data_IF_397797934020
#
_entry.id   IF_397797934020
#
_cell.length_a   1.000
_cell.length_b   1.000
_cell.length_c   1.000
_cell.angle_alpha   90.00
_cell.angle_beta   90.00
_cell.angle_gamma   90.00
#
_symmetry.space_group_name_H-M   'P 1'
#
loop_
_entity.id
_entity.type
_entity.pdbx_description
1 polymer ?
#
# COMPACT_ATOMS: atom_id res chain seq x y z
N UNK A 1 10.67 -26.93 43.56
CA UNK A 1 11.04 -25.40 42.94
C UNK A 1 11.29 -25.56 41.90
N UNK A 2 10.48 -24.92 40.83
CA UNK A 2 10.35 -24.83 39.37
C UNK A 2 10.89 -23.77 38.83
N UNK A 3 12.55 -23.68 38.26
CA UNK A 3 13.17 -22.36 37.95
C UNK A 3 12.29 -21.78 36.80
N UNK A 4 12.03 -20.76 36.54
CA UNK A 4 11.39 -20.01 35.47
C UNK A 4 11.98 -19.42 34.50
N UNK A 5 12.72 -20.28 33.38
CA UNK A 5 13.33 -19.35 32.56
C UNK A 5 12.81 -18.35 31.82
N UNK A 6 13.69 -17.05 32.59
CA UNK A 6 12.96 -15.90 31.78
C UNK A 6 13.49 -15.97 29.78
N UNK A 7 12.50 -15.62 29.34
CA UNK A 7 12.70 -15.50 28.10
C UNK A 7 13.39 -14.58 28.02
N UNK A 8 14.17 -14.17 26.88
CA UNK A 8 15.21 -13.14 26.36
C UNK A 8 14.70 -12.52 25.45
N UNK A 9 13.99 -11.20 25.57
CA UNK A 9 13.24 -10.42 24.42
C UNK A 9 14.10 -10.36 23.47
N UNK A 10 13.67 -10.86 22.22
CA UNK A 10 14.86 -10.64 21.14
C UNK A 10 15.27 -8.94 21.31
N UNK A 11 16.53 -8.75 20.61
CA UNK A 11 16.57 -7.48 20.64
C UNK A 11 16.30 -7.20 19.41
N UNK A 12 15.31 -5.68 18.97
CA UNK A 12 15.20 -5.42 18.06
C UNK A 12 16.05 -4.93 17.06
N UNK A 13 16.51 -5.96 16.28
CA UNK A 13 17.45 -5.66 15.07
C UNK A 13 17.77 -4.40 14.35
N UNK A 14 16.52 -3.43 13.82
CA UNK A 14 16.11 -2.70 13.38
C UNK A 14 16.80 -1.11 13.97
N UNK A 15 16.98 -0.61 13.14
CA UNK A 15 16.85 1.25 13.25
C UNK A 15 16.14 2.09 12.41
N UNK A 16 16.01 3.48 12.76
CA UNK A 16 15.15 4.28 12.36
C UNK A 16 15.85 5.51 11.32
N UNK A 17 15.44 5.73 10.31
CA UNK A 17 16.44 7.41 9.77
C UNK A 17 15.05 8.03 9.29
N UNK A 18 15.20 8.93 9.44
CA UNK A 18 13.97 10.11 8.60
C UNK A 18 14.55 11.34 7.59
N UNK A 19 13.81 11.82 6.25
CA UNK A 19 14.61 12.10 5.38
C UNK A 19 13.51 12.71 4.65
N UNK A 20 13.35 14.22 3.89
CA UNK A 20 12.73 14.91 2.98
C UNK A 20 13.60 15.39 2.42
N UNK A 21 12.45 15.12 1.39
CA UNK A 21 13.41 14.76 -0.06
C UNK A 21 12.57 15.53 -1.23
N UNK A 22 11.61 16.26 -1.05
CA UNK A 22 10.44 16.91 -1.09
C UNK A 22 9.59 15.72 -1.50
N UNK A 23 7.82 15.58 -2.26
CA UNK A 23 6.89 14.94 -2.43
C UNK A 23 7.20 13.02 -1.58
N UNK A 24 6.19 13.07 -0.34
CA UNK A 24 7.46 11.96 0.18
C UNK A 24 6.66 10.29 -0.11
N UNK A 25 5.81 10.76 -1.22
CA UNK A 25 5.23 9.50 -2.23
C UNK A 25 6.34 8.62 -3.54
N UNK A 26 7.10 9.82 -3.47
CA UNK A 26 8.33 8.92 -4.66
C UNK A 26 9.80 9.21 -3.97
N UNK A 27 9.49 9.58 -3.06
CA UNK A 27 10.99 9.84 -2.06
C UNK A 27 10.01 8.24 -0.98
N UNK A 28 9.78 7.98 -0.71
CA UNK A 28 9.00 6.22 0.10
C UNK A 28 9.28 5.36 -1.05
N UNK A 29 8.70 5.63 -2.28
CA UNK A 29 8.67 4.46 -2.92
C UNK A 29 10.33 4.18 -3.63
N UNK A 30 11.51 4.94 -3.89
CA UNK A 30 12.67 4.92 -3.85
C UNK A 30 13.29 4.24 -2.68
N UNK A 31 12.79 4.43 -1.46
CA UNK A 31 13.32 4.21 -0.16
C UNK A 31 13.21 2.54 0.50
N UNK A 32 11.54 1.80 -0.22
CA UNK A 32 11.15 1.14 -0.14
C UNK A 32 11.70 -0.23 -1.01
N UNK A 33 12.22 0.19 -1.88
CA UNK A 33 13.31 -0.33 -2.85
C UNK A 33 14.47 -0.62 -2.49
N UNK A 34 14.90 -0.25 -1.75
CA UNK A 34 16.38 -0.78 -1.38
C UNK A 34 16.29 -2.25 -0.40
N UNK A 35 17.55 -3.04 -0.60
CA UNK A 35 18.22 -4.17 0.22
C UNK A 35 18.35 -3.89 1.48
N UNK A 36 17.60 -4.22 2.41
CA UNK A 36 18.40 -3.49 3.98
C UNK A 36 17.25 -2.89 4.06
N UNK A 37 16.13 -1.78 3.98
CA UNK A 37 15.42 -1.72 4.37
C UNK A 37 14.05 -2.67 4.02
N UNK A 38 12.97 -2.32 5.48
CA UNK A 38 12.49 -3.58 6.17
C UNK A 38 11.08 -2.42 6.02
N UNK A 39 11.06 -1.66 5.76
CA UNK A 39 9.55 -0.92 6.21
C UNK A 39 9.70 0.83 5.65
N UNK A 40 9.07 1.24 5.79
CA UNK A 40 8.58 2.87 5.61
C UNK A 40 7.36 3.49 5.62
N UNK A 41 7.49 4.71 6.10
CA UNK A 41 6.02 5.06 6.86
C UNK A 41 6.18 6.99 6.30
N UNK A 42 5.09 7.36 5.53
CA UNK A 42 5.36 8.67 5.69
C UNK A 42 4.19 9.63 6.27
N UNK A 43 4.83 10.97 6.70
CA UNK A 43 4.37 11.74 7.44
C UNK A 43 4.81 13.12 7.54
N UNK A 44 5.07 13.76 8.32
CA UNK A 44 5.11 15.01 8.66
C UNK A 44 5.93 15.25 9.76
N UNK A 45 7.28 16.14 9.85
CA UNK A 45 8.68 16.74 10.52
C UNK A 45 9.07 17.86 10.55
N UNK A 46 9.78 18.14 11.69
CA UNK A 46 10.44 19.23 11.75
C UNK A 46 9.81 20.89 11.86
N UNK A 47 8.42 20.76 11.61
CA UNK A 47 7.59 21.70 12.59
C UNK A 47 7.19 21.64 13.80
N UNK A 48 6.11 23.16 13.97
CA UNK A 48 5.81 23.31 15.77
C UNK A 48 4.45 22.95 16.09
N UNK A 49 3.65 22.79 14.81
CA UNK A 49 2.49 22.51 14.84
C UNK A 49 2.04 21.00 15.52
N UNK A 50 1.68 20.33 16.55
CA UNK A 50 1.53 19.29 16.66
C UNK A 50 0.40 18.83 16.06
N UNK A 51 0.83 17.00 15.24
CA UNK A 51 -0.54 16.45 15.10
C UNK A 51 -1.25 16.85 14.14
N UNK A 52 -0.36 18.00 12.70
CA UNK A 52 -0.61 18.40 11.42
C UNK A 52 -1.21 17.61 10.79
N UNK A 53 -2.47 17.96 9.87
CA UNK A 53 -3.65 17.35 8.78
C UNK A 53 -2.54 17.85 7.75
N UNK A 54 -2.94 17.11 6.73
CA UNK A 54 -2.17 17.32 5.09
C UNK A 54 -2.37 18.69 5.16
N UNK A 55 -3.51 19.07 4.71
CA UNK A 55 -3.97 20.54 4.80
C UNK A 55 -3.47 21.91 4.98
N UNK A 56 -3.01 21.86 6.87
CA UNK A 56 -2.54 22.28 7.42
C UNK A 56 -0.57 22.43 6.57
N UNK A 57 -0.45 21.31 6.52
CA UNK A 57 1.05 21.28 6.07
C UNK A 57 1.61 22.05 4.51
N UNK A 58 0.42 21.60 3.72
CA UNK A 58 0.01 21.93 2.47
C UNK A 58 0.27 23.61 2.20
N UNK A 59 -0.36 24.14 3.45
CA UNK A 59 -0.31 25.69 3.61
C UNK A 59 1.16 26.46 3.55
N UNK A 60 1.62 25.73 4.30
CA UNK A 60 3.30 25.74 4.41
C UNK A 60 3.61 26.68 5.66
N UNK A 61 2.79 26.78 6.46
CA UNK A 61 2.89 27.72 7.61
C UNK A 61 2.98 26.77 9.32
N UNK A 62 2.70 25.58 9.11
CA UNK A 62 3.35 24.79 10.04
C UNK A 62 4.65 24.37 10.31
N UNK A 63 5.71 24.46 9.49
CA UNK A 63 6.61 24.53 9.24
C UNK A 63 7.58 23.00 9.31
N UNK A 64 6.62 22.12 9.04
CA UNK A 64 6.59 20.66 8.66
C UNK A 64 7.15 20.73 7.09
N UNK A 65 8.18 19.23 7.07
CA UNK A 65 8.71 18.76 5.90
C UNK A 65 7.81 17.50 5.34
N UNK A 66 7.49 17.12 4.26
CA UNK A 66 6.97 16.10 4.61
C UNK A 66 8.23 14.92 4.03
N UNK A 67 8.21 13.99 4.99
CA UNK A 67 9.69 13.29 5.46
C UNK A 67 8.95 11.10 5.67
N UNK A 68 9.93 10.44 5.05
CA UNK A 68 9.67 9.93 4.92
C UNK A 68 10.95 9.02 6.52
N UNK A 69 10.14 8.11 7.39
CA UNK A 69 10.37 7.55 8.40
C UNK A 69 10.96 5.86 7.99
N UNK A 70 11.95 5.87 7.42
CA UNK A 70 12.74 4.61 7.05
C UNK A 70 13.02 3.76 7.84
N UNK A 71 12.64 2.32 8.20
CA UNK A 71 13.45 1.37 9.10
C UNK A 71 14.04 0.11 8.78
N UNK A 72 15.43 -0.23 9.10
CA UNK A 72 16.17 -0.67 7.96
C UNK A 72 17.15 -1.67 8.98
N UNK A 73 17.85 -2.51 8.30
CA UNK A 73 18.12 -3.39 9.19
C UNK A 73 19.98 -2.99 9.08
N UNK A 74 20.63 -2.75 10.17
CA UNK A 74 21.75 -1.87 10.19
C UNK A 74 23.01 -3.27 9.85
N UNK A 75 22.63 -4.49 9.71
CA UNK A 75 23.72 -5.25 9.04
C UNK A 75 23.84 -5.32 8.06
N UNK A 76 22.31 -5.19 7.08
CA UNK A 76 22.40 -5.23 5.38
C UNK A 76 22.62 -3.80 5.00
N UNK A 77 22.41 -2.75 5.53
CA UNK A 77 22.29 -1.01 5.19
C UNK A 77 22.67 -0.55 6.26
N UNK A 78 23.78 0.20 5.93
CA UNK A 78 24.08 1.22 6.82
C UNK A 78 23.82 2.62 7.04
N UNK A 79 23.17 3.32 7.62
CA UNK A 79 22.94 5.07 7.62
C UNK A 79 23.90 5.72 7.11
N UNK A 80 25.32 5.59 6.92
CA UNK A 80 25.54 6.29 5.72
C UNK A 80 25.28 6.02 3.88
N UNK A 81 25.41 4.68 4.01
CA UNK A 81 23.99 4.47 2.38
C UNK A 81 22.91 4.99 2.57
N UNK A 82 22.60 5.22 3.02
CA UNK A 82 20.65 5.68 3.54
C UNK A 82 21.14 7.28 3.42
N UNK A 83 22.31 7.93 4.01
CA UNK A 83 22.35 9.54 3.31
C UNK A 83 22.90 9.39 2.31
N UNK A 84 24.02 8.49 1.39
CA UNK A 84 24.41 8.89 -0.02
C UNK A 84 23.27 8.44 -0.93
N UNK A 85 22.25 7.50 -0.59
CA UNK A 85 21.32 7.41 -1.32
C UNK A 85 19.98 8.40 -1.44
N UNK A 86 19.99 8.93 -0.15
CA UNK A 86 19.29 10.43 -0.20
C UNK A 86 19.84 11.23 -0.97
N UNK A 87 20.77 11.70 -1.37
CA UNK A 87 21.83 12.66 -2.19
C UNK A 87 21.13 12.18 -3.50
N UNK A 88 21.26 10.96 -3.84
CA UNK A 88 21.20 10.22 -5.41
C UNK A 88 19.67 10.50 -5.93
N UNK A 89 18.89 10.45 -5.01
CA UNK A 89 17.44 9.90 -5.41
C UNK A 89 16.51 12.01 -5.29
N UNK A 90 17.26 12.76 -5.14
CA UNK A 90 16.54 14.22 -5.08
C UNK A 90 17.55 15.18 -5.35
N UNK A 91 17.48 16.62 -6.10
CA UNK A 91 18.30 17.73 -6.11
C UNK A 91 18.46 18.27 -4.85
N UNK A 92 19.61 18.39 -3.94
CA UNK A 92 19.78 18.76 -2.96
C UNK A 92 20.15 20.75 -3.19
N UNK A 93 19.85 20.91 -4.25
CA UNK A 93 20.39 22.67 -4.38
C UNK A 93 19.18 23.66 -4.47
N UNK A 94 18.11 22.69 -4.19
CA UNK A 94 17.01 23.93 -4.57
C UNK A 94 16.36 23.93 -3.06
N UNK A 95 16.41 25.64 -2.83
CA UNK A 95 15.87 25.50 -1.72
C UNK A 95 13.85 25.73 -1.61
N UNK A 96 13.46 24.83 -0.71
CA UNK A 96 12.06 25.22 -0.61
C UNK A 96 11.17 24.28 -1.75
N UNK A 97 11.93 23.50 -2.43
CA UNK A 97 11.23 23.00 -3.92
C UNK A 97 11.74 21.44 -4.07
N UNK A 98 11.25 21.05 -4.68
CA UNK A 98 11.79 19.71 -5.60
C UNK A 98 11.10 19.52 -6.94
N UNK A 99 12.03 20.22 -7.63
CA UNK A 99 11.57 19.60 -9.05
C UNK A 99 9.95 20.32 -9.05
N UNK A 100 8.60 20.12 -10.00
CA UNK A 100 7.49 20.66 -10.00
C UNK A 100 6.78 21.38 -8.25
N UNK A 101 7.28 20.40 -7.11
CA UNK A 101 6.80 20.89 -6.44
C UNK A 101 7.24 21.87 -5.25
N UNK A 102 6.76 22.92 -4.90
CA UNK A 102 6.96 24.19 -4.69
C UNK A 102 6.45 24.10 -3.11
N UNK A 103 6.99 24.92 -2.46
CA UNK A 103 6.73 24.80 -0.96
C UNK A 103 7.69 24.65 0.30
N UNK A 104 7.94 25.29 1.43
CA UNK A 104 8.57 24.51 2.21
C UNK A 104 8.40 23.11 3.09
N UNK A 105 7.70 22.70 2.48
CA UNK A 105 7.06 21.56 2.90
C UNK A 105 7.60 20.13 2.01
N UNK A 106 8.52 21.17 0.82
CA UNK A 106 9.01 19.85 -0.59
C UNK A 106 10.49 19.99 0.02
N UNK A 107 10.97 20.55 0.81
CA UNK A 107 12.30 21.35 1.40
C UNK A 107 13.56 19.55 1.74
N UNK A 108 14.83 20.02 1.44
CA UNK A 108 15.44 18.71 1.93
C UNK A 108 15.73 19.06 2.78
N UNK A 109 16.04 17.71 3.45
CA UNK A 109 16.34 17.84 5.46
C UNK A 109 16.53 16.44 5.56
N UNK A 110 17.77 16.02 6.19
CA UNK A 110 18.15 15.05 6.78
C UNK A 110 18.29 15.55 8.69
N UNK A 111 17.02 14.41 9.27
CA UNK A 111 16.65 14.53 10.78
C UNK A 111 17.91 13.38 11.31
N UNK A 112 18.95 13.58 12.50
CA UNK A 112 19.98 12.67 12.78
C UNK A 112 19.19 12.57 14.25
N UNK A 113 19.45 11.67 14.64
CA UNK A 113 18.55 10.84 15.85
C UNK A 113 19.87 10.71 17.27
N UNK A 114 21.44 11.02 16.61
CA UNK A 114 22.00 11.11 17.65
C UNK A 114 23.57 11.34 17.27
N UNK A 115 24.74 11.82 17.94
CA UNK A 115 25.83 12.34 17.27
C UNK A 115 26.63 11.47 16.50
N UNK A 116 26.74 10.45 16.21
CA UNK A 116 26.96 9.41 15.30
C UNK A 116 26.40 9.70 14.14
N UNK A 117 25.25 9.82 14.08
CA UNK A 117 24.55 9.66 12.72
C UNK A 117 25.02 11.51 12.53
N UNK A 118 24.83 12.83 12.91
CA UNK A 118 25.20 13.75 12.64
C UNK A 118 26.76 13.59 11.91
N UNK A 119 27.99 13.03 12.59
CA UNK A 119 29.43 12.74 12.25
C UNK A 119 29.33 12.05 10.43
N UNK A 120 28.51 11.20 10.67
CA UNK A 120 28.88 10.40 9.72
C UNK A 120 27.79 11.41 8.18
N UNK A 121 26.58 12.22 8.53
CA UNK A 121 26.27 13.00 7.90
C UNK A 121 27.12 13.92 7.02
N UNK A 122 27.52 14.64 8.60
CA UNK A 122 28.77 16.00 7.90
C UNK A 122 30.13 15.41 7.08
N UNK A 123 30.17 13.81 7.33
CA UNK A 123 31.40 13.20 6.53
C UNK A 123 31.41 13.60 4.93
N UNK A 124 29.86 12.63 4.84
CA UNK A 124 29.10 12.69 3.53
C UNK A 124 29.02 14.56 2.80
N UNK A 125 28.60 14.52 3.69
CA UNK A 125 28.00 16.50 3.27
C UNK A 125 29.66 17.06 2.68
N UNK A 126 30.73 17.00 3.47
CA UNK A 126 31.91 17.22 2.97
C UNK A 126 32.54 16.85 1.33
N UNK A 127 32.00 15.80 1.61
CA UNK A 127 32.50 14.72 -0.03
C UNK A 127 31.69 15.46 -1.00
N UNK A 128 30.76 16.01 -0.72
CA UNK A 128 29.50 16.49 -1.67
C UNK A 128 29.73 17.91 -2.27
N UNK A 129 29.74 19.09 -1.23
CA UNK A 129 30.09 20.47 -0.98
C UNK A 129 31.19 20.73 -1.96
N UNK A 130 32.39 20.24 -2.38
CA UNK A 130 32.73 20.64 -3.21
C UNK A 130 32.54 20.39 -4.85
N UNK A 131 31.17 19.72 -5.16
CA UNK A 131 30.83 20.01 -6.34
C UNK A 131 29.34 20.96 -6.80
N UNK A 132 28.33 21.45 -5.47
CA UNK A 132 27.17 21.69 -5.45
C UNK A 132 26.97 22.29 -4.16
N UNK A 133 26.45 23.97 -4.47
CA UNK A 133 25.57 24.59 -3.07
C UNK A 133 24.68 23.41 -2.45
N UNK A 134 25.06 22.76 -1.90
CA UNK A 134 23.98 22.11 -1.22
C UNK A 134 22.91 22.30 -0.28
N UNK A 135 21.49 22.93 -0.28
CA UNK A 135 20.87 23.75 0.71
C UNK A 135 19.89 22.76 1.46
N UNK A 136 20.76 21.48 1.68
CA UNK A 136 19.71 20.31 2.50
C UNK A 136 20.10 20.66 4.00
N UNK A 137 19.20 20.93 4.62
CA UNK A 137 19.15 21.22 6.32
C UNK A 137 19.27 20.30 6.90
N UNK A 138 20.09 19.75 8.06
CA UNK A 138 20.58 19.14 9.15
C UNK A 138 19.91 19.30 10.33
N UNK A 139 18.73 18.79 10.77
CA UNK A 139 17.76 18.85 12.08
C UNK A 139 17.97 17.51 12.86
N UNK A 140 18.16 18.30 14.02
CA UNK A 140 17.97 16.91 15.54
C UNK A 140 16.40 16.33 15.22
N UNK A 141 16.63 15.36 15.09
CA UNK A 141 15.03 14.47 15.18
C UNK A 141 13.99 15.26 16.23
N UNK A 142 12.87 15.68 15.51
CA UNK A 142 11.49 15.85 16.62
C UNK A 142 10.61 14.93 16.23
N UNK A 143 9.22 15.16 16.92
CA UNK A 143 8.19 14.15 16.74
C UNK A 143 7.90 14.03 15.50
N UNK A 144 7.86 12.86 14.99
CA UNK A 144 7.38 12.44 13.38
C UNK A 144 5.43 12.10 13.93
N UNK A 145 4.82 12.74 12.71
CA UNK A 145 3.62 12.62 12.83
C UNK A 145 3.29 11.43 11.77
N UNK A 146 2.91 10.90 11.87
CA UNK A 146 2.68 9.65 10.55
C UNK A 146 1.48 10.47 9.98
N UNK A 147 1.83 10.77 8.32
CA UNK A 147 0.51 10.98 7.21
C UNK A 147 -0.63 10.00 7.18
N UNK A 148 -1.59 10.72 6.70
CA UNK A 148 -3.14 10.03 6.83
C UNK A 148 -3.13 8.76 5.69
N UNK A 149 -3.46 7.17 6.10
CA UNK A 149 -3.55 6.33 5.13
C UNK A 149 -3.52 6.16 3.93
N UNK A 150 -3.91 7.50 3.69
CA UNK A 150 -3.97 7.23 1.73
C UNK A 150 -2.60 7.36 1.21
N UNK A 151 -1.97 8.51 2.30
CA UNK A 151 -0.88 8.33 1.66
C UNK A 151 0.47 7.41 1.74
N UNK A 152 0.37 6.28 2.64
CA UNK A 152 1.14 5.13 2.97
C UNK A 152 1.14 4.49 1.70
N UNK A 153 2.69 4.43 1.15
CA UNK A 153 2.74 3.46 0.19
C UNK A 153 1.90 3.48 -1.35
N UNK A 154 1.70 4.98 -1.39
CA UNK A 154 1.17 5.38 -2.20
C UNK A 154 1.36 5.21 -4.00
N UNK A 155 2.14 4.59 -4.35
CA UNK A 155 2.93 5.08 -5.60
C UNK A 155 3.04 3.07 -5.54
N UNK A 156 3.68 2.35 -4.76
CA UNK A 156 3.32 1.22 -4.37
C UNK A 156 1.92 0.30 -4.55
N UNK A 157 1.20 1.40 -4.40
CA UNK A 157 -0.52 0.86 -4.12
C UNK A 157 -0.89 0.82 -5.77
N UNK A 158 -0.54 2.26 -6.22
CA UNK A 158 -1.13 2.44 -7.74
C UNK A 158 -0.80 1.52 -8.40
N UNK A 159 0.92 1.27 -8.58
CA UNK A 159 1.35 0.67 -9.62
C UNK A 159 1.02 -0.82 -8.89
N UNK A 160 0.91 -1.40 -8.18
CA UNK A 160 0.56 -3.07 -7.70
C UNK A 160 -0.88 -2.84 -8.52
N UNK A 161 -1.74 -1.81 -8.29
CA UNK A 161 -3.11 -1.88 -8.62
C UNK A 161 -3.13 -1.87 -10.83
N UNK A 162 -2.07 -1.66 -10.90
CA UNK A 162 -2.29 -0.62 -12.40
C UNK A 162 -1.84 -2.31 -12.84
N UNK A 163 -0.40 -2.58 -12.67
CA UNK A 163 0.47 -3.82 -13.29
C UNK A 163 -0.58 -4.97 -12.90
N UNK A 164 -1.33 -5.18 -11.95
CA UNK A 164 -2.60 -6.52 -11.20
C UNK A 164 -4.09 -5.79 -12.49
N UNK A 165 -4.50 -4.58 -12.60
CA UNK A 165 -5.21 -4.18 -13.85
C UNK A 165 -4.79 -5.09 -15.05
N UNK A 166 -3.92 -4.44 -15.37
CA UNK A 166 -3.47 -4.90 -16.78
C UNK A 166 -3.30 -6.61 -17.10
N UNK A 167 -2.32 -6.84 -15.99
CA UNK A 167 -2.88 -8.80 -16.10
C UNK A 167 -4.28 -8.79 -15.75
N UNK A 168 -4.90 -8.44 -15.23
CA UNK A 168 -6.11 -8.97 -14.40
C UNK A 168 -7.16 -8.62 -15.80
N UNK A 169 -6.48 -7.06 -16.28
CA UNK A 169 -7.77 -6.63 -17.24
C UNK A 169 -7.61 -7.68 -18.56
N UNK A 170 -6.06 -7.94 -19.00
CA UNK A 170 -5.85 -8.72 -20.29
C UNK A 170 -6.52 -9.83 -19.71
N UNK A 171 -6.73 -10.79 -18.37
CA UNK A 171 -7.45 -11.97 -18.33
C UNK A 171 -8.95 -12.03 -18.28
N UNK A 172 -9.38 -10.99 -17.58
CA UNK A 172 -10.79 -10.58 -17.52
C UNK A 172 -11.67 -9.86 -18.53
N UNK A 173 -10.53 -9.03 -19.35
CA UNK A 173 -11.13 -8.42 -20.61
C UNK A 173 -10.98 -9.36 -22.00
N UNK A 174 -9.76 -9.43 -22.11
CA UNK A 174 -9.34 -10.26 -23.71
C UNK A 174 -9.75 -11.51 -23.74
N UNK A 175 -10.31 -11.96 -22.64
CA UNK A 175 -10.43 -13.43 -22.84
C UNK A 175 -12.04 -13.60 -22.35
N UNK A 176 -12.64 -12.48 -22.42
CA UNK A 176 -14.28 -12.26 -22.19
C UNK A 176 -15.01 -13.35 -23.95
N UNK A 177 -14.24 -13.42 -24.70
CA UNK A 177 -14.65 -14.58 -25.77
C UNK A 177 -13.68 -15.56 -25.77
N UNK A 178 -13.01 -15.64 -25.06
CA UNK A 178 -12.28 -16.73 -25.02
C UNK A 178 -12.38 -17.65 -23.87
N UNK A 179 -12.32 -16.85 -22.34
CA UNK A 179 -12.77 -16.88 -20.94
C UNK A 179 -14.18 -17.93 -20.98
N UNK A 180 -15.32 -17.77 -21.80
CA UNK A 180 -15.92 -18.91 -21.58
C UNK A 180 -15.77 -20.47 -21.22
N UNK A 181 -14.76 -20.58 -22.41
CA UNK A 181 -14.38 -22.40 -21.92
C UNK A 181 -12.91 -22.26 -20.87
N UNK A 182 -12.52 -21.33 -20.31
CA UNK A 182 -11.01 -21.79 -19.52
C UNK A 182 -11.13 -21.67 -18.21
N UNK A 183 -11.33 -20.48 -17.99
CA UNK A 183 -11.43 -20.54 -16.19
C UNK A 183 -12.61 -20.36 -15.45
N UNK A 184 -13.97 -20.90 -15.77
CA UNK A 184 -14.70 -21.62 -14.72
C UNK A 184 -14.11 -22.33 -13.79
N UNK A 185 -12.61 -23.08 -13.85
CA UNK A 185 -12.29 -24.19 -13.58
C UNK A 185 -11.40 -24.07 -12.53
N UNK A 186 -11.37 -23.09 -11.43
CA UNK A 186 -10.84 -23.38 -9.88
C UNK A 186 -11.51 -23.29 -8.78
N UNK A 187 -12.92 -22.26 -8.79
CA UNK A 187 -14.07 -22.13 -7.60
C UNK A 187 -14.81 -22.90 -8.13
N UNK A 188 -14.89 -23.52 -9.13
CA UNK A 188 -16.20 -24.43 -9.72
C UNK A 188 -15.79 -25.15 -9.28
N UNK A 189 -15.24 -25.66 -8.88
CA UNK A 189 -14.99 -27.35 -8.43
C UNK A 189 -15.84 -27.78 -7.48
N UNK A 190 -16.68 -28.84 -7.28
CA UNK A 190 -17.43 -28.96 -5.73
C UNK A 190 -16.82 -29.22 -4.24
N UNK A 191 -15.50 -29.89 -4.73
CA UNK A 191 -14.75 -28.82 -3.54
C UNK A 191 -14.67 -27.91 -2.77
N UNK A 192 -14.47 -26.52 -3.55
CA UNK A 192 -14.80 -25.17 -3.07
C UNK A 192 -16.26 -24.90 -2.40
N UNK A 193 -16.97 -25.64 -2.64
CA UNK A 193 -18.21 -25.57 -1.83
C UNK A 193 -18.40 -26.17 -0.63
N UNK A 194 -17.17 -26.83 0.08
CA UNK A 194 -17.15 -27.49 1.09
C UNK A 194 -16.22 -27.13 1.67
N UNK A 195 -15.37 -26.22 1.28
CA UNK A 195 -14.91 -24.87 2.21
C UNK A 195 -15.30 -23.97 2.68
N UNK A 196 -14.99 -23.65 4.37
CA UNK A 196 -15.27 -22.43 4.71
C UNK A 196 -14.20 -21.45 4.79
N UNK A 197 -14.93 -20.40 4.22
CA UNK A 197 -13.98 -19.18 3.86
C UNK A 197 -14.07 -17.84 3.41
N UNK A 198 -13.68 -17.05 2.92
CA UNK A 198 -13.75 -15.31 2.54
C UNK A 198 -13.29 -15.47 0.89
N UNK A 199 -14.01 -15.01 0.23
CA UNK A 199 -13.42 -14.40 -1.15
C UNK A 199 -12.93 -13.26 -1.33
N UNK A 200 -12.04 -12.91 -1.44
CA UNK A 200 -11.58 -11.41 -1.82
C UNK A 200 -11.24 -11.02 -3.17
N UNK A 201 -11.05 -9.59 -3.21
CA UNK A 201 -10.57 -9.41 -4.32
C UNK A 201 -9.37 -8.99 -4.21
N UNK A 202 -8.27 -9.85 -5.56
CA UNK A 202 -7.23 -10.23 -5.39
C UNK A 202 -6.42 -8.98 -5.98
N UNK A 203 -7.17 -8.09 -6.21
CA UNK A 203 -5.94 -6.32 -6.06
C UNK A 203 -6.04 -6.08 -5.36
N UNK A 204 -6.91 -6.17 -4.39
CA UNK A 204 -7.28 -4.88 -2.89
C UNK A 204 -7.27 -5.24 -2.41
N UNK A 205 -7.64 -6.90 -1.83
CA UNK A 205 -7.95 -7.16 -0.68
C UNK A 205 -9.33 -7.09 -0.26
N UNK A 206 -10.31 -6.76 -0.58
CA UNK A 206 -11.29 -6.41 -0.06
C UNK A 206 -12.32 -7.35 -0.05
N UNK A 207 -12.87 -7.74 0.82
CA UNK A 207 -13.81 -8.84 1.26
C UNK A 207 -14.97 -8.50 0.33
N UNK A 208 -14.97 -9.89 -0.44
CA UNK A 208 -16.40 -9.57 -1.14
C UNK A 208 -17.53 -10.87 -0.94
N UNK A 209 -17.16 -11.99 -0.83
CA UNK A 209 -18.12 -12.91 -0.55
C UNK A 209 -18.10 -14.00 0.52
N UNK A 210 -18.56 -14.39 1.59
CA UNK A 210 -18.77 -15.30 2.18
C UNK A 210 -18.62 -16.99 1.47
N UNK A 211 -18.36 -17.93 2.05
CA UNK A 211 -18.33 -19.04 1.03
C UNK A 211 -19.94 -19.88 1.28
N UNK A 212 -20.31 -19.77 2.63
CA UNK A 212 -21.81 -19.73 3.26
C UNK A 212 -22.47 -19.57 1.82
N UNK A 213 -22.54 -18.64 1.04
CA UNK A 213 -23.59 -17.92 0.46
C UNK A 213 -23.17 -18.56 -1.40
N UNK A 214 -21.74 -19.29 -1.44
CA UNK A 214 -21.73 -19.87 -2.49
C UNK A 214 -22.41 -21.47 -2.71
N UNK A 215 -22.91 -21.42 -3.94
CA UNK A 215 -23.52 -22.57 -4.33
C UNK A 215 -23.44 -23.07 -5.60
N UNK A 216 -23.79 -24.21 -5.64
CA UNK A 216 -23.56 -24.69 -7.61
C UNK A 216 -24.78 -24.42 -8.49
N UNK A 217 -24.30 -23.55 -8.85
CA UNK A 217 -25.18 -22.78 -10.54
C UNK A 217 -25.76 -23.73 -11.96
N UNK A 218 -24.84 -25.12 -12.00
CA UNK A 218 -24.12 -25.81 -12.76
C UNK A 218 -24.23 -25.13 -14.49
N UNK A 219 -23.63 -23.75 -13.76
CA UNK A 219 -23.15 -23.02 -15.01
C UNK A 219 -21.49 -23.25 -15.33
N UNK A 220 -20.80 -23.64 -14.63
CA UNK A 220 -19.46 -24.54 -14.49
C UNK A 220 -18.41 -22.98 -13.91
N UNK A 221 -19.49 -22.03 -13.33
CA UNK A 221 -18.52 -20.50 -12.91
C UNK A 221 -19.15 -20.54 -11.21
N UNK A 222 -18.48 -20.13 -10.44
CA UNK A 222 -18.81 -19.57 -8.96
C UNK A 222 -19.91 -18.90 -9.20
N UNK A 223 -20.92 -19.04 -7.92
CA UNK A 223 -21.75 -18.79 -7.97
C UNK A 223 -22.49 -18.47 -6.46
N UNK A 224 -23.06 -17.52 -6.32
CA UNK A 224 -22.93 -16.91 -4.65
C UNK A 224 -24.60 -16.10 -4.76
N UNK A 225 -25.15 -16.45 -3.91
CA UNK A 225 -26.49 -15.84 -3.97
C UNK A 225 -26.76 -14.81 -2.64
N UNK A 226 -25.21 -14.59 -2.09
CA UNK A 226 -25.47 -12.90 -1.37
C UNK A 226 -23.81 -12.68 -1.46
N UNK A 227 -23.56 -11.05 -1.35
CA UNK A 227 -22.28 -10.81 -0.80
C UNK A 227 -21.98 -11.16 0.40
N UNK A 228 -20.95 -10.78 1.14
CA UNK A 228 -20.48 -10.40 2.44
C UNK A 228 -20.94 -9.44 3.46
N UNK A 229 -21.56 -8.87 3.16
CA UNK A 229 -22.28 -7.79 3.81
C UNK A 229 -24.11 -7.34 3.03
N UNK A 230 -24.45 -8.63 2.44
CA UNK A 230 -25.63 -7.93 1.85
C UNK A 230 -25.85 -7.79 0.88
N UNK A 231 -26.54 -7.95 -0.39
CA UNK A 231 -26.39 -7.88 -1.87
C UNK A 231 -27.29 -6.29 -2.05
N UNK A 232 -28.20 -5.98 -0.80
CA UNK A 232 -28.56 -5.22 -1.34
C UNK A 232 -28.12 -3.72 -0.62
N UNK A 233 -27.29 -3.98 -0.36
CA UNK A 233 -26.85 -2.62 0.14
C UNK A 233 -24.77 -2.74 0.53
N UNK A 234 -24.42 -3.47 -0.41
CA UNK A 234 -23.05 -3.86 -0.31
C UNK A 234 -21.98 -3.08 -0.59
N UNK A 235 -21.44 -2.43 0.61
CA UNK A 235 -20.43 -1.53 0.62
C UNK A 235 -18.82 -2.29 -0.17
N UNK A 236 -19.08 -3.50 -0.49
CA UNK A 236 -18.05 -4.44 -0.94
C UNK A 236 -18.26 -4.45 -2.43
N UNK A 237 -19.08 -4.50 -3.00
CA UNK A 237 -19.35 -5.53 -4.23
C UNK A 237 -20.48 -3.67 -4.78
N UNK A 238 -20.21 -3.42 -5.78
CA UNK A 238 -21.22 -2.70 -6.73
C UNK A 238 -21.89 -3.47 -7.65
N UNK A 239 -22.86 -2.79 -7.63
CA UNK A 239 -23.92 -4.09 -9.05
C UNK A 239 -24.50 -2.24 -9.89
N UNK A 240 -24.28 -2.67 -10.82
CA UNK A 240 -24.70 -2.06 -12.00
C UNK A 240 -25.90 -2.56 -12.79
N UNK A 241 -27.13 -1.65 -12.28
CA UNK A 241 -28.43 -2.63 -12.74
C UNK A 241 -29.09 -2.21 -14.00
N UNK A 242 -28.27 -1.47 -14.98
CA UNK A 242 -28.46 -0.99 -16.53
C UNK A 242 -27.43 -2.54 -17.19
N UNK A 243 -26.53 -2.98 -16.66
CA UNK A 243 -25.58 -3.85 -17.27
C UNK A 243 -25.63 -5.45 -16.35
N UNK A 244 -26.06 -5.06 -15.59
CA UNK A 244 -25.79 -6.28 -14.82
C UNK A 244 -24.48 -6.67 -14.30
N UNK A 245 -23.62 -5.67 -14.15
CA UNK A 245 -22.04 -6.08 -13.77
C UNK A 245 -21.92 -5.84 -12.12
N UNK A 246 -21.15 -6.56 -11.92
CA UNK A 246 -20.33 -6.67 -10.97
C UNK A 246 -18.78 -6.08 -10.61
N UNK A 247 -18.94 -5.26 -9.66
CA UNK A 247 -17.36 -4.64 -9.57
C UNK A 247 -16.89 -4.53 -8.14
N UNK A 248 -15.72 -4.99 -7.87
CA UNK A 248 -15.31 -4.43 -6.41
C UNK A 248 -15.44 -2.99 -6.35
N UNK A 249 -16.30 -2.78 -5.45
CA UNK A 249 -16.31 -1.24 -4.82
C UNK A 249 -15.21 -0.42 -4.46
N UNK A 250 -14.21 -1.07 -4.10
CA UNK A 250 -12.58 -0.38 -3.46
C UNK A 250 -11.80 -0.37 -4.75
N UNK A 251 -11.40 -1.37 -5.74
CA UNK A 251 -10.81 -0.70 -7.05
C UNK A 251 -11.58 -0.77 -8.48
N UNK A 252 -12.68 -0.78 -8.53
CA UNK A 252 -13.47 -1.11 -9.79
C UNK A 252 -13.18 -2.76 -10.73
N UNK A 253 -12.39 -3.11 -9.78
CA UNK A 253 -12.77 -5.07 -10.97
C UNK A 253 -13.36 -5.19 -11.09
N UNK A 254 -13.60 -5.53 -12.36
CA UNK A 254 -14.77 -6.70 -12.95
C UNK A 254 -14.91 -7.53 -12.42
N UNK A 255 -16.06 -8.14 -12.16
CA UNK A 255 -16.01 -9.25 -10.94
C UNK A 255 -17.13 -10.27 -11.58
N UNK A 256 -18.10 -10.13 -12.26
CA UNK A 256 -19.39 -11.26 -12.52
C UNK A 256 -20.22 -10.23 -13.26
N UNK A 257 -21.04 -10.93 -13.19
CA UNK A 257 -22.49 -10.29 -13.36
C UNK A 257 -23.90 -10.77 -12.59
N UNK A 258 -25.00 -10.35 -12.20
CA UNK A 258 -25.92 -10.55 -11.38
C UNK A 258 -27.37 -11.15 -12.24
N UNK A 259 -27.47 -12.09 -11.88
CA UNK A 259 -29.35 -12.99 -12.78
C UNK A 259 -30.46 -12.88 -11.11
N UNK A 260 -30.76 -12.92 -12.00
CA UNK A 260 -32.48 -13.23 -10.85
C UNK A 260 -33.48 -14.63 -10.93
N UNK A 261 -32.02 -15.49 -10.96
CA UNK A 261 -32.41 -16.86 -11.18
C UNK A 261 -32.22 -17.90 -9.85
N UNK A 262 -31.22 -16.98 -9.18
CA UNK A 262 -30.67 -18.07 -7.55
C UNK A 262 -31.84 -18.43 -7.20
N UNK A 263 -31.05 -19.06 -5.81
CA UNK A 263 -31.59 -20.63 -5.12
C UNK A 263 -32.51 -19.54 -4.22
N UNK A 264 -32.66 -18.38 -3.87
CA UNK A 264 -32.93 -18.00 -2.52
C UNK A 264 -34.51 -17.06 -3.14
N UNK A 265 -34.90 -16.86 -2.03
CA UNK A 265 -36.15 -16.02 -2.33
C UNK A 265 -35.60 -14.40 -3.26
N UNK A 266 -34.56 -13.95 -2.84
CA UNK A 266 -34.05 -13.00 -3.67
C UNK A 266 -33.84 -13.10 -5.08
N UNK A 267 -33.93 -14.39 -5.27
CA UNK A 267 -33.10 -14.87 -6.48
C UNK A 267 -32.29 -14.40 -6.72
N UNK A 268 -31.29 -14.00 -6.27
CA UNK A 268 -29.67 -13.22 -6.39
C UNK A 268 -29.02 -14.10 -6.73
N UNK A 269 -28.50 -14.37 -8.16
CA UNK A 269 -27.32 -15.03 -8.88
C UNK A 269 -26.20 -14.26 -9.24
N UNK A 270 -24.79 -13.81 -8.34
CA UNK A 270 -24.18 -13.26 -8.62
C UNK A 270 -22.80 -14.25 -9.20
N UNK A 271 -22.75 -14.57 -10.57
CA UNK A 271 -22.20 -15.61 -11.29
C UNK A 271 -20.66 -14.70 -11.95
N UNK A 272 -19.63 -15.43 -10.91
CA UNK A 272 -18.08 -14.34 -10.96
C UNK A 272 -17.18 -15.23 -11.47
N UNK A 273 -16.10 -14.72 -12.29
CA UNK A 273 -15.51 -15.34 -12.53
C UNK A 273 -14.17 -15.69 -11.62
N UNK A 274 -13.97 -16.62 -11.80
CA UNK A 274 -12.56 -17.81 -11.03
C UNK A 274 -11.36 -16.63 -10.80
N UNK A 275 -10.90 -16.00 -12.14
CA UNK A 275 -9.97 -15.30 -12.03
C UNK A 275 -9.69 -13.69 -11.40
N UNK A 276 -10.93 -13.92 -11.12
CA UNK A 276 -11.04 -12.20 -10.34
C UNK A 276 -11.70 -12.40 -8.94
N UNK A 277 -11.45 -13.48 -8.02
CA UNK A 277 -11.44 -13.93 -6.68
C UNK A 277 -10.26 -14.50 -6.35
N UNK A 278 -9.91 -14.33 -4.98
CA UNK A 278 -9.04 -15.39 -4.06
C UNK A 278 -10.17 -15.63 -3.17
N UNK A 279 -9.22 -16.85 -2.67
CA UNK A 279 -10.16 -17.75 -1.58
C UNK A 279 -9.27 -17.78 -0.09
N UNK A 280 -9.48 -17.43 0.58
CA UNK A 280 -8.73 -17.46 2.12
C UNK A 280 -9.84 -18.43 3.13
N UNK A 281 -8.85 -19.38 3.28
CA UNK A 281 -9.94 -20.71 4.18
C UNK A 281 -10.09 -20.00 5.61
N UNK A 282 -10.88 -20.09 5.94
CA UNK A 282 -10.89 -20.14 7.39
C UNK A 282 -10.36 -21.35 8.35
N UNK A 283 -9.02 -21.17 9.09
CA UNK A 283 -8.56 -22.04 10.56
C UNK A 283 -9.17 -22.81 11.26
#
# INVERSE_FOLDING_TARGET
MKTQKKTKMKKNNYKLAYFAAGCFWSVEEKFNRLRGVLNTEVGYMGGKRKKPTYEEVLSGKTGHAETVKVMYNPQKITYPKLVQFFFKIHDPTTKDRQGPDIGPQYRSIVFYSNKKEKKEYLGILHKQVNKYMIVTELKKKTPFYRGENYHQRYISRKTNLTENKTVFKDICINNTKRAEKRYSGKYSNPEYLLKKGIYICPICQNKLYDSIHMYDSKTGWPAFWDTIDGYENSSNVFFNPKTKELKCMKCGLHLGHRMFDGPTKSKVHDCLNSACLHFIENN
#
